data_IF_150475745400
#
_entry.id   IF_150475745400
#
_cell.length_a   1.000
_cell.length_b   1.000
_cell.length_c   1.000
_cell.angle_alpha   90.00
_cell.angle_beta   90.00
_cell.angle_gamma   90.00
#
_symmetry.space_group_name_H-M   'P 1'
#
loop_
_entity.id
_entity.type
_entity.pdbx_description
1 polymer ?
#
# COMPACT_ATOMS: atom_id res chain seq x y z
N UNK A 1 26.00 -4.58 10.35
CA UNK A 1 24.81 -4.61 11.04
C UNK A 1 23.89 -4.18 10.20
N UNK A 2 22.90 -4.29 9.12
CA UNK A 2 21.91 -3.39 8.32
C UNK A 2 21.55 -2.88 8.39
N UNK A 3 21.46 -1.39 8.80
CA UNK A 3 20.39 -0.72 9.27
C UNK A 3 19.68 0.02 7.94
N UNK A 4 18.67 0.02 8.46
CA UNK A 4 17.28 0.98 7.63
C UNK A 4 17.65 2.22 7.19
N UNK A 5 17.98 3.04 6.27
CA UNK A 5 17.81 4.23 6.02
C UNK A 5 16.13 5.03 5.86
N UNK A 6 15.74 4.51 5.20
CA UNK A 6 14.24 4.54 4.87
C UNK A 6 13.33 3.51 4.65
N UNK A 7 12.20 3.73 4.71
CA UNK A 7 10.99 2.86 3.91
C UNK A 7 9.89 4.13 3.06
N UNK A 8 10.06 3.87 1.85
CA UNK A 8 8.92 3.66 0.96
C UNK A 8 7.55 3.14 0.73
N UNK A 9 6.33 3.74 1.14
CA UNK A 9 5.17 2.85 1.42
C UNK A 9 4.67 3.77 0.43
N UNK A 10 3.40 2.78 -1.09
CA UNK A 10 2.76 3.31 -1.83
C UNK A 10 1.54 2.06 -1.28
N UNK A 11 0.08 3.33 -0.68
CA UNK A 11 -0.75 2.56 -1.08
C UNK A 11 -1.84 3.15 -1.70
N UNK A 12 -2.52 1.79 -2.13
CA UNK A 12 -4.06 1.90 -3.09
C UNK A 12 -5.18 1.67 -2.73
N UNK A 13 -6.21 1.98 -2.86
CA UNK A 13 -7.01 1.17 -2.88
C UNK A 13 -7.92 0.45 -3.88
N UNK A 14 -8.17 -0.24 -3.63
CA UNK A 14 -8.48 -1.19 -4.75
C UNK A 14 -9.65 -2.15 -5.19
N UNK A 15 -10.43 -2.01 -6.22
CA UNK A 15 -11.71 -2.69 -6.52
C UNK A 15 -11.69 -3.68 -6.78
N UNK A 16 -12.29 -5.11 -6.49
CA UNK A 16 -12.53 -6.33 -7.37
C UNK A 16 -13.70 -6.14 -8.61
N UNK A 17 -12.73 -6.63 -9.62
CA UNK A 17 -13.60 -6.36 -11.03
C UNK A 17 -13.35 -7.77 -11.52
N UNK A 18 -14.60 -7.38 -12.95
CA UNK A 18 -14.54 -9.53 -13.17
C UNK A 18 -13.19 -9.85 -13.35
N UNK A 19 -13.04 -11.14 -14.16
CA UNK A 19 -11.93 -12.09 -14.19
C UNK A 19 -10.97 -12.04 -12.93
N UNK A 20 -11.72 -11.68 -11.90
CA UNK A 20 -10.49 -11.75 -10.63
C UNK A 20 -9.15 -10.79 -10.63
N UNK A 21 -9.18 -9.66 -11.96
CA UNK A 21 -8.47 -8.39 -11.43
C UNK A 21 -8.73 -7.03 -10.22
N UNK A 22 -8.26 -6.73 -10.06
CA UNK A 22 -8.43 -5.73 -9.21
C UNK A 22 -7.97 -4.63 -9.63
N UNK A 23 -8.73 -3.01 -10.00
CA UNK A 23 -8.86 -2.00 -10.26
C UNK A 23 -8.46 -1.20 -9.26
N UNK A 24 -7.24 -0.30 -9.06
CA UNK A 24 -7.17 1.05 -8.48
C UNK A 24 -8.37 1.87 -8.51
N UNK A 25 -9.08 2.07 -7.33
CA UNK A 25 -10.44 3.03 -7.55
C UNK A 25 -9.57 4.73 -6.56
N UNK A 26 -8.53 4.46 -5.64
CA UNK A 26 -7.97 5.33 -4.81
C UNK A 26 -6.78 5.52 -4.71
N UNK A 27 -5.56 6.50 -4.33
CA UNK A 27 -4.20 6.67 -4.47
C UNK A 27 -3.84 6.69 -6.03
N UNK A 28 -2.08 6.12 -5.76
CA UNK A 28 -1.36 5.53 -4.46
C UNK A 28 -0.92 7.23 -3.93
N UNK A 29 -1.45 6.31 -2.62
CA UNK A 29 -0.71 8.10 -1.33
C UNK A 29 0.32 7.23 -0.86
N UNK A 30 1.47 8.32 -1.12
CA UNK A 30 2.97 7.61 -0.78
C UNK A 30 3.92 8.66 0.28
N UNK A 31 4.06 7.62 0.87
CA UNK A 31 5.15 8.26 2.21
C UNK A 31 5.93 7.78 1.92
N UNK A 32 7.38 8.17 2.25
CA UNK A 32 8.87 8.01 2.76
C UNK A 32 9.36 7.91 3.96
N UNK A 33 9.52 7.24 5.00
CA UNK A 33 9.56 7.22 6.33
C UNK A 33 10.97 6.92 6.52
N UNK A 34 11.78 7.81 7.45
CA UNK A 34 12.97 7.63 7.89
C UNK A 34 13.15 6.91 9.22
N UNK A 35 11.58 6.14 9.59
CA UNK A 35 11.53 5.83 11.38
C UNK A 35 10.76 4.33 10.96
N UNK A 36 10.45 3.62 12.04
CA UNK A 36 10.01 2.14 11.56
C UNK A 36 9.20 2.49 11.41
N UNK A 37 7.80 3.63 11.53
CA UNK A 37 6.67 3.60 11.48
C UNK A 37 6.24 4.23 10.35
N UNK A 38 5.35 4.12 9.42
CA UNK A 38 4.50 5.07 8.19
C UNK A 38 2.82 4.63 8.90
N UNK A 39 2.16 6.23 9.09
CA UNK A 39 0.76 5.89 9.01
C UNK A 39 0.17 7.02 7.87
N UNK A 40 -0.98 6.60 7.51
CA UNK A 40 -1.55 6.79 6.23
C UNK A 40 -3.28 6.97 6.57
N UNK A 41 -3.28 8.49 6.49
CA UNK A 41 -5.05 8.57 7.11
C UNK A 41 -5.70 8.36 5.37
N UNK A 42 -6.00 7.93 4.37
CA UNK A 42 -6.66 8.43 3.45
C UNK A 42 -8.38 8.25 3.67
N UNK A 43 -8.89 9.02 2.65
CA UNK A 43 -10.59 8.59 2.87
C UNK A 43 -11.00 9.00 1.27
N UNK A 44 -11.76 8.23 0.57
CA UNK A 44 -12.26 8.32 -0.57
C UNK A 44 -13.80 7.59 -0.66
N UNK A 45 -14.75 8.02 -0.99
CA UNK A 45 -16.42 7.74 -1.30
C UNK A 45 -16.35 6.72 -2.41
N UNK A 46 -17.02 5.44 -2.74
CA UNK A 46 -17.03 4.29 -3.33
C UNK A 46 -18.24 3.92 -3.18
N UNK A 47 -18.70 3.53 -4.34
CA UNK A 47 -19.24 2.25 -4.71
C UNK A 47 -19.65 1.20 -4.27
N UNK A 48 -20.76 0.59 -4.24
CA UNK A 48 -20.95 -1.02 -3.84
C UNK A 48 -19.77 -1.83 -4.56
N UNK A 49 -18.98 -2.96 -3.79
CA UNK A 49 -18.75 -3.68 -4.23
C UNK A 49 -17.46 -4.55 -3.26
N UNK A 50 -16.60 -5.15 -3.58
CA UNK A 50 -15.57 -6.03 -2.68
C UNK A 50 -14.26 -4.94 -2.89
N UNK A 51 -13.37 -4.13 -1.82
CA UNK A 51 -12.44 -3.75 -2.19
C UNK A 51 -11.12 -3.69 -1.25
N UNK A 52 -9.90 -4.06 -1.15
CA UNK A 52 -9.16 -4.31 -0.32
C UNK A 52 -7.93 -3.37 -0.76
N UNK A 53 -7.19 -2.82 0.42
CA UNK A 53 -6.07 -2.02 0.23
C UNK A 53 -4.79 -2.88 -0.19
N UNK A 54 -3.99 -2.14 -0.88
CA UNK A 54 -2.88 -2.66 -1.40
C UNK A 54 -1.75 -1.83 -0.98
N UNK A 55 -0.39 -2.06 -0.55
CA UNK A 55 0.56 -1.53 0.46
C UNK A 55 1.75 -2.18 -0.29
N UNK A 56 3.05 -1.68 -1.48
CA UNK A 56 4.18 -1.61 -1.61
C UNK A 56 5.00 -0.97 -0.93
N UNK A 57 5.87 -1.74 0.01
CA UNK A 57 6.78 -1.04 0.63
C UNK A 57 8.16 -1.01 0.23
N UNK A 58 8.65 -0.25 -0.17
CA UNK A 58 10.81 -0.38 -0.37
C UNK A 58 10.96 -0.19 0.46
N UNK A 59 11.75 -1.05 1.12
CA UNK A 59 12.94 -0.87 2.40
C UNK A 59 14.27 -0.87 1.77
N UNK A 60 14.77 0.32 2.23
CA UNK A 60 16.24 0.68 1.55
C UNK A 60 17.22 0.48 2.57
N UNK A 61 18.54 0.41 2.87
CA UNK A 61 19.17 -0.06 3.68
C UNK A 61 20.27 1.20 3.63
N UNK A 62 21.21 1.28 4.57
CA UNK A 62 22.25 2.74 4.74
C UNK A 62 23.11 2.60 3.28
N UNK A 63 23.69 0.63 3.45
CA UNK A 63 24.40 0.72 2.17
C UNK A 63 23.88 0.72 0.35
N UNK A 64 22.34 1.15 0.79
CA UNK A 64 22.07 1.35 -0.91
C UNK A 64 20.91 -0.22 -1.55
N UNK A 65 21.48 -1.25 -0.69
CA UNK A 65 20.56 -2.34 -0.93
C UNK A 65 19.15 -1.72 -1.13
N UNK A 66 17.81 -2.33 -1.89
CA UNK A 66 16.46 -2.07 -1.62
C UNK A 66 15.65 -3.39 -1.86
N UNK A 67 14.91 -3.44 -1.21
CA UNK A 67 13.71 -5.11 -1.48
C UNK A 67 11.99 -4.25 -1.54
N UNK A 68 11.31 -4.76 -2.48
CA UNK A 68 9.82 -4.48 -2.22
C UNK A 68 9.58 -5.62 -1.65
N UNK A 69 8.51 -5.48 -0.95
CA UNK A 69 7.53 -6.09 -0.56
C UNK A 69 5.91 -5.95 -0.65
N UNK A 70 5.16 -6.60 -1.35
CA UNK A 70 3.61 -6.39 -1.29
C UNK A 70 2.82 -6.98 -0.53
N UNK A 71 1.81 -6.15 0.04
CA UNK A 71 1.13 -6.87 1.08
C UNK A 71 -0.39 -6.24 0.60
N UNK A 72 -1.25 -7.34 0.66
CA UNK A 72 -3.18 -6.82 0.55
C UNK A 72 -3.49 -6.74 2.00
N UNK A 73 -4.61 -6.19 2.65
CA UNK A 73 -5.35 -6.60 3.33
C UNK A 73 -6.56 -7.01 3.25
N UNK A 74 -7.21 -7.89 4.26
CA UNK A 74 -8.96 -8.67 4.16
C UNK A 74 -9.47 -7.44 2.66
N UNK A 75 -10.48 -8.57 2.50
CA UNK A 75 -11.52 -7.74 1.65
C UNK A 75 -12.40 -7.57 2.48
N UNK A 76 -12.67 -6.28 1.69
CA UNK A 76 -14.36 -5.81 2.33
C UNK A 76 -15.36 -5.42 1.61
N UNK A 77 -16.19 -5.87 2.01
CA UNK A 77 -17.38 -5.62 1.04
C UNK A 77 -18.19 -4.85 1.69
N UNK A 78 -18.60 -3.70 0.50
CA UNK A 78 -19.29 -2.33 0.78
C UNK A 78 -20.68 -2.48 0.27
N UNK A 79 -21.69 -2.43 0.84
CA UNK A 79 -23.21 -2.41 0.54
C UNK A 79 -23.72 -1.37 -0.20
#
# INVERSE_FOLDING_TARGET
SGTIKSVKVEQSLEKFAFLWFWNTEGGPWTRTVYSGVAQFDNYKVVSSGTYRVKSVFTVTTKDGRSETITMYSNEVKVA
#
